data_IF_932024069428
#
_entry.id   IF_932024069428
#
_cell.length_a   1.000
_cell.length_b   1.000
_cell.length_c   1.000
_cell.angle_alpha   90.00
_cell.angle_beta   90.00
_cell.angle_gamma   90.00
#
_symmetry.space_group_name_H-M   'P 1'
#
loop_
_entity.id
_entity.type
_entity.pdbx_description
1 polymer ?
#
# COMPACT_ATOMS: atom_id res chain seq x y z
N UNK A 1 -16.56 -10.69 3.51
CA UNK A 1 -14.89 -12.23 3.08
C UNK A 1 -15.28 -11.59 2.06
N UNK A 2 -14.47 -10.53 1.30
CA UNK A 2 -14.03 -10.30 -0.39
C UNK A 2 -13.68 -11.68 -0.98
N UNK A 3 -14.33 -12.31 -1.47
CA UNK A 3 -13.56 -13.80 -2.19
C UNK A 3 -13.06 -13.45 -3.58
N UNK A 4 -12.63 -12.33 -3.65
CA UNK A 4 -12.25 -12.07 -4.91
C UNK A 4 -10.27 -12.52 -4.23
N UNK A 5 -10.32 -12.24 -3.02
CA UNK A 5 -8.82 -11.96 -2.52
C UNK A 5 -8.04 -13.63 -2.78
N UNK A 6 -8.74 -14.48 -2.07
CA UNK A 6 -8.75 -15.57 -2.09
C UNK A 6 -8.33 -16.46 -3.08
N UNK A 7 -9.40 -16.54 -4.44
CA UNK A 7 -9.22 -16.97 -5.59
C UNK A 7 -7.62 -16.37 -6.35
N UNK A 8 -7.25 -15.48 -5.80
CA UNK A 8 -5.61 -14.79 -6.68
C UNK A 8 -4.35 -15.87 -5.78
N UNK A 9 -4.90 -16.04 -4.36
CA UNK A 9 -3.55 -16.39 -3.85
C UNK A 9 -3.73 -17.85 -3.54
N UNK A 10 -4.68 -18.67 -4.15
CA UNK A 10 -4.58 -20.03 -4.28
C UNK A 10 -3.95 -21.12 -5.52
N UNK A 11 -3.25 -21.37 -5.95
CA UNK A 11 -2.62 -21.69 -6.58
C UNK A 11 -1.13 -21.86 -6.62
N UNK A 12 -0.44 -23.11 -5.71
CA UNK A 12 0.62 -24.36 -5.76
C UNK A 12 0.96 -24.30 -4.32
N UNK A 13 1.04 -26.25 -4.00
CA UNK A 13 1.34 -26.16 -2.92
C UNK A 13 2.47 -27.19 -3.90
N UNK A 14 3.51 -26.30 -2.82
CA UNK A 14 4.81 -27.59 -3.23
C UNK A 14 6.15 -27.30 -1.88
N UNK A 15 6.40 -27.94 -0.80
CA UNK A 15 7.74 -28.13 -0.30
C UNK A 15 7.79 -26.85 0.48
N UNK A 16 8.26 -26.99 1.67
CA UNK A 16 8.56 -26.07 2.54
C UNK A 16 9.97 -25.07 2.37
N UNK A 17 10.95 -26.23 1.60
CA UNK A 17 12.29 -25.85 1.99
C UNK A 17 13.28 -25.53 0.75
N UNK A 18 12.57 -25.80 -0.09
CA UNK A 18 13.08 -25.63 -1.48
C UNK A 18 13.01 -23.86 -2.08
N UNK A 19 12.33 -23.15 -1.95
CA UNK A 19 12.17 -22.23 -2.32
C UNK A 19 12.38 -20.70 -1.61
N UNK A 20 13.89 -20.76 -1.04
CA UNK A 20 14.51 -19.79 -0.39
C UNK A 20 15.50 -19.22 -1.59
N UNK A 21 15.62 -19.71 -2.52
CA UNK A 21 16.73 -19.29 -2.98
C UNK A 21 16.29 -17.80 -3.93
N UNK A 22 16.99 -16.59 -3.72
CA UNK A 22 16.87 -15.33 -4.51
C UNK A 22 16.69 -15.71 -5.25
N UNK A 23 15.30 -14.94 -5.82
CA UNK A 23 15.22 -15.02 -7.44
C UNK A 23 15.70 -13.75 -8.34
N UNK A 24 15.62 -13.64 -9.19
CA UNK A 24 16.72 -13.01 -10.45
C UNK A 24 15.93 -11.43 -10.63
N UNK A 25 14.54 -11.28 -9.70
CA UNK A 25 13.74 -10.09 -9.30
C UNK A 25 12.84 -10.46 -8.50
N UNK A 26 12.35 -9.39 -8.15
CA UNK A 26 11.46 -8.97 -7.23
C UNK A 26 10.42 -9.51 -7.31
N UNK A 27 9.51 -10.31 -7.04
CA UNK A 27 8.01 -10.70 -6.96
C UNK A 27 7.40 -11.10 -5.80
N UNK A 28 6.37 -10.45 -5.18
CA UNK A 28 5.80 -10.35 -4.02
C UNK A 28 4.89 -11.36 -4.04
N UNK A 29 4.13 -11.17 -5.06
CA UNK A 29 3.16 -12.56 -5.49
C UNK A 29 3.66 -13.79 -5.80
N UNK A 30 4.56 -13.76 -6.43
CA UNK A 30 4.76 -15.39 -7.18
C UNK A 30 5.90 -15.57 -5.98
N UNK A 31 6.93 -15.31 -5.15
CA UNK A 31 8.23 -15.52 -4.84
C UNK A 31 8.35 -15.19 -3.11
N UNK A 32 8.34 -16.11 -2.34
CA UNK A 32 7.82 -16.36 -1.06
C UNK A 32 9.28 -15.49 -0.62
N UNK A 33 10.28 -15.21 -0.68
CA UNK A 33 11.41 -14.35 0.00
C UNK A 33 11.06 -12.92 -0.46
N UNK A 34 10.56 -12.24 -1.31
CA UNK A 34 10.02 -11.19 -2.02
C UNK A 34 8.62 -10.62 -1.59
N UNK A 35 7.95 -11.75 -0.80
CA UNK A 35 6.81 -11.72 -0.01
C UNK A 35 6.73 -11.86 1.50
N UNK A 36 7.94 -11.89 1.64
CA UNK A 36 8.06 -12.13 3.63
C UNK A 36 8.51 -10.83 3.62
N UNK A 37 9.86 -9.94 2.54
CA UNK A 37 10.27 -8.69 2.58
C UNK A 37 9.19 -7.84 2.77
N UNK A 38 8.63 -7.56 1.48
CA UNK A 38 7.61 -6.35 1.67
C UNK A 38 6.92 -6.81 3.10
N UNK A 39 6.49 -8.22 3.20
CA UNK A 39 5.45 -8.05 4.61
C UNK A 39 6.20 -7.36 5.84
N UNK A 40 7.34 -8.27 5.76
CA UNK A 40 8.33 -7.79 7.29
C UNK A 40 8.11 -5.86 7.82
N UNK A 41 8.45 -5.49 6.30
CA UNK A 41 9.31 -3.62 6.19
C UNK A 41 7.17 -3.35 6.58
N UNK A 42 6.66 -3.62 6.02
CA UNK A 42 5.17 -3.06 6.13
C UNK A 42 4.97 -3.27 7.36
N UNK A 43 4.85 -4.02 7.98
CA UNK A 43 4.32 -4.48 9.38
C UNK A 43 5.31 -3.78 10.12
N UNK A 44 6.49 -3.55 9.96
CA UNK A 44 7.85 -2.98 10.70
C UNK A 44 7.47 -1.03 10.57
N UNK A 45 6.86 -0.62 9.71
CA UNK A 45 6.50 0.51 9.35
C UNK A 45 5.39 0.86 10.22
N UNK A 46 4.27 0.17 9.90
CA UNK A 46 2.73 -0.12 10.59
C UNK A 46 3.29 0.28 12.07
N UNK A 47 3.82 -0.54 12.76
CA UNK A 47 4.58 -0.20 14.39
C UNK A 47 5.07 0.60 14.53
N UNK A 48 6.07 1.28 13.64
CA UNK A 48 6.90 2.47 14.05
C UNK A 48 5.69 3.65 14.21
N UNK A 49 5.12 3.78 12.45
CA UNK A 49 4.01 4.63 12.69
C UNK A 49 2.61 4.93 14.42
N UNK A 50 2.48 3.46 14.83
CA UNK A 50 1.69 3.33 15.79
C UNK A 50 2.85 3.96 17.26
N UNK A 51 4.24 3.37 17.09
CA UNK A 51 5.24 4.07 18.37
C UNK A 51 5.86 4.97 17.94
N UNK A 52 6.07 5.87 17.02
CA UNK A 52 6.38 7.13 17.05
C UNK A 52 7.90 7.06 16.78
N UNK A 53 8.34 5.83 16.45
CA UNK A 53 9.67 5.85 16.67
C UNK A 53 9.83 4.89 14.80
N UNK A 54 10.88 5.50 14.58
CA UNK A 54 11.49 4.84 13.13
C UNK A 54 12.28 3.72 13.25
N UNK A 55 12.86 3.54 14.53
CA UNK A 55 13.89 2.08 14.99
C UNK A 55 13.43 0.51 14.32
N UNK A 56 12.09 0.82 14.27
CA UNK A 56 11.64 -0.62 13.92
C UNK A 56 11.76 -0.96 12.33
N UNK A 57 11.16 0.04 11.40
CA UNK A 57 11.10 -0.06 10.08
C UNK A 57 12.73 -0.12 9.36
N UNK A 58 13.70 0.61 10.45
CA UNK A 58 15.28 0.80 9.90
C UNK A 58 16.01 -0.70 10.67
N UNK A 59 15.89 -1.03 11.66
CA UNK A 59 16.06 -2.36 12.06
C UNK A 59 15.77 -3.34 11.29
N UNK A 60 14.28 -3.65 11.02
CA UNK A 60 13.68 -4.47 10.19
C UNK A 60 15.03 -4.34 8.40
N UNK A 61 14.78 -3.43 8.11
CA UNK A 61 15.44 -2.79 6.76
C UNK A 61 17.15 -3.56 6.82
N UNK A 62 17.36 -2.95 7.75
CA UNK A 62 18.86 -3.48 8.01
C UNK A 62 18.96 -4.96 8.33
N UNK A 63 18.03 -5.49 9.02
CA UNK A 63 18.91 -6.78 8.98
C UNK A 63 18.58 -7.73 7.54
N UNK A 64 16.88 -7.32 7.04
CA UNK A 64 17.07 -7.87 5.68
C UNK A 64 18.33 -7.41 4.52
N UNK A 65 18.86 -6.26 4.48
CA UNK A 65 20.29 -5.89 3.88
C UNK A 65 20.99 -6.40 3.76
N UNK A 66 21.31 -6.70 5.49
CA UNK A 66 21.92 -7.89 5.77
C UNK A 66 22.45 -9.25 5.03
N UNK A 67 21.08 -10.17 5.15
CA UNK A 67 21.04 -11.28 4.53
C UNK A 67 20.83 -11.48 3.08
N UNK A 68 20.07 -10.34 2.74
CA UNK A 68 20.47 -10.57 1.08
C UNK A 68 21.45 -9.68 0.61
N UNK A 69 21.69 -10.91 -0.86
CA UNK A 69 22.65 -11.06 -1.43
C UNK A 69 22.50 -10.45 -2.91
N UNK A 70 21.00 -10.48 -3.61
CA UNK A 70 20.65 -10.35 -4.91
C UNK A 70 19.94 -8.84 -4.98
N UNK A 71 20.63 -8.43 -6.34
CA UNK A 71 20.52 -6.53 -6.21
C UNK A 71 18.99 -6.21 -6.33
N UNK A 72 18.16 -7.25 -7.06
CA UNK A 72 16.58 -6.90 -7.19
C UNK A 72 15.98 -6.46 -5.46
N UNK A 73 16.11 -7.61 -4.79
CA UNK A 73 15.42 -7.90 -3.54
C UNK A 73 16.34 -6.16 -2.57
N UNK A 74 17.86 -6.10 -2.87
CA UNK A 74 18.34 -5.41 -1.87
C UNK A 74 17.68 -3.62 -2.12
N UNK A 75 17.45 -3.14 -3.85
CA UNK A 75 16.94 -2.25 -4.24
C UNK A 75 15.30 -2.08 -3.78
N UNK A 76 14.87 -3.21 -3.68
CA UNK A 76 13.52 -2.78 -3.09
C UNK A 76 13.19 -2.26 -1.93
N UNK A 77 14.32 -3.33 -0.90
CA UNK A 77 14.71 -2.50 0.72
C UNK A 77 15.15 -1.28 0.43
N UNK A 78 15.77 -0.72 0.26
CA UNK A 78 16.41 0.88 0.17
C UNK A 78 15.45 1.82 -0.52
N UNK A 79 14.59 1.23 -1.45
CA UNK A 79 13.54 2.30 -2.01
C UNK A 79 12.57 2.26 -1.02
N UNK A 80 12.10 1.18 -0.79
CA UNK A 80 11.25 1.22 0.77
C UNK A 80 11.65 1.98 1.77
N UNK A 81 13.00 1.97 2.03
CA UNK A 81 13.54 2.94 3.37
C UNK A 81 13.25 4.35 3.20
N UNK A 82 13.72 4.64 1.87
CA UNK A 82 13.43 5.91 1.70
C UNK A 82 12.14 6.29 1.62
N UNK A 83 11.55 5.50 1.09
CA UNK A 83 9.58 6.26 1.38
C UNK A 83 9.34 6.42 2.74
N UNK A 84 9.87 5.09 3.77
CA UNK A 84 9.39 5.26 4.68
C UNK A 84 9.89 6.36 5.75
N UNK A 85 10.97 6.89 5.76
CA UNK A 85 11.71 7.81 6.34
C UNK A 85 10.69 9.10 5.76
N UNK A 86 10.46 9.36 4.57
CA UNK A 86 9.98 10.30 4.62
C UNK A 86 8.20 10.36 4.53
N UNK A 87 7.51 9.11 4.71
CA UNK A 87 6.18 8.77 5.35
C UNK A 87 6.18 9.10 6.74
N UNK A 88 7.14 8.39 7.73
CA UNK A 88 7.50 8.65 9.33
C UNK A 88 7.33 9.89 9.27
N UNK A 89 8.35 11.10 8.70
CA UNK A 89 8.54 12.26 9.00
C UNK A 89 7.23 13.23 8.81
N UNK A 90 6.33 12.87 7.77
CA UNK A 90 5.34 13.41 7.92
C UNK A 90 4.30 13.08 8.53
N UNK A 91 3.77 11.51 8.72
CA UNK A 91 2.51 11.13 9.77
C UNK A 91 2.70 11.70 11.22
N UNK A 92 4.23 11.41 11.62
CA UNK A 92 4.71 11.87 12.97
C UNK A 92 4.19 13.45 13.19
N UNK A 93 3.73 14.76 11.94
CA UNK A 93 3.39 15.84 12.02
C UNK A 93 1.75 15.90 12.55
N UNK A 94 1.33 14.70 12.03
CA UNK A 94 -0.21 14.80 12.03
C UNK A 94 -0.82 14.97 13.33
N UNK A 95 -2.23 15.38 13.11
CA UNK A 95 -2.65 15.53 14.53
C UNK A 95 -3.26 13.69 14.73
N UNK A 96 -4.10 13.45 16.37
CA UNK A 96 -4.26 12.12 16.61
C UNK A 96 -5.25 11.79 16.01
N UNK A 97 -6.23 12.19 14.88
CA UNK A 97 -6.99 12.11 14.16
C UNK A 97 -6.19 11.84 12.55
N UNK A 98 -5.61 10.62 12.33
CA UNK A 98 -4.87 10.75 11.67
C UNK A 98 -4.97 9.95 10.25
N UNK A 99 -6.10 8.65 10.16
CA UNK A 99 -6.23 7.78 9.42
C UNK A 99 -6.08 7.91 7.47
N UNK A 100 -7.37 9.11 7.42
CA UNK A 100 -7.37 9.82 6.07
C UNK A 100 -5.84 10.27 5.14
N UNK A 101 -5.75 11.58 6.17
CA UNK A 101 -4.09 11.96 5.91
C UNK A 101 -2.96 10.84 6.14
N UNK A 102 -3.17 10.40 6.64
CA UNK A 102 -1.76 8.56 6.91
C UNK A 102 -2.02 8.42 5.33
N UNK A 103 -3.15 7.91 5.02
CA UNK A 103 -3.54 7.28 3.66
C UNK A 103 -3.07 7.87 2.49
N UNK A 104 -3.60 9.53 2.74
CA UNK A 104 -3.17 10.15 1.81
C UNK A 104 -1.58 10.65 1.47
N UNK A 105 -0.81 10.70 2.69
CA UNK A 105 0.72 10.63 2.37
C UNK A 105 1.52 9.21 1.99
N UNK A 106 0.96 8.33 2.39
CA UNK A 106 1.53 6.96 2.32
C UNK A 106 1.45 7.00 0.33
N UNK A 107 -0.45 6.95 -0.14
CA UNK A 107 -0.19 7.11 -1.30
C UNK A 107 0.14 8.10 -2.31
N UNK A 108 0.71 9.19 -1.87
CA UNK A 108 1.63 10.21 -2.98
C UNK A 108 3.15 9.81 -2.68
N UNK A 109 3.55 8.60 -1.82
CA UNK A 109 4.69 8.22 -1.82
C UNK A 109 4.88 7.05 -2.70
N UNK A 110 4.01 6.81 -3.53
CA UNK A 110 3.47 5.31 -3.58
C UNK A 110 3.70 4.28 -2.93
N UNK A 111 3.41 3.94 -1.87
CA UNK A 111 3.56 3.20 -0.92
C UNK A 111 2.01 2.65 -0.96
N UNK A 112 1.74 1.96 -2.09
CA UNK A 112 0.22 1.33 -2.30
C UNK A 112 0.06 -0.08 -1.52
N UNK A 113 0.88 -0.84 -0.99
CA UNK A 113 0.76 -1.63 0.11
C UNK A 113 0.53 -1.15 1.00
N UNK A 114 1.07 -0.54 1.66
CA UNK A 114 1.12 0.05 3.01
C UNK A 114 -0.30 1.09 3.17
N UNK A 115 -0.44 1.58 2.04
CA UNK A 115 -2.10 2.24 2.41
C UNK A 115 -2.97 1.23 2.18
N UNK A 116 -2.96 -0.34 1.50
CA UNK A 116 -4.02 -1.16 1.46
C UNK A 116 -3.65 -1.89 2.92
N UNK A 117 -2.67 -2.23 3.58
CA UNK A 117 -2.89 -2.36 5.00
C UNK A 117 -3.17 -1.58 5.85
N UNK A 118 -3.35 -0.57 5.94
CA UNK A 118 -3.51 0.65 6.61
C UNK A 118 -5.17 0.82 6.35
N UNK A 119 -5.56 0.84 5.46
CA UNK A 119 -7.05 0.82 5.25
C UNK A 119 -7.59 -0.61 5.27
N UNK A 120 -7.17 -1.62 5.62
CA UNK A 120 -7.49 -2.93 5.83
C UNK A 120 -8.11 -3.00 7.47
N UNK A 121 -7.02 -2.57 8.32
CA UNK A 121 -6.98 -2.90 9.51
C UNK A 121 -7.94 -1.60 10.31
N UNK A 122 -8.07 -0.75 9.72
CA UNK A 122 -9.27 0.62 9.41
C UNK A 122 -10.73 -0.23 8.89
N UNK A 123 -10.47 -0.94 8.19
CA UNK A 123 -12.07 -1.51 7.37
C UNK A 123 -12.49 -2.76 8.45
N UNK A 124 -11.62 -3.42 9.32
CA UNK A 124 -12.53 -4.75 10.21
C UNK A 124 -12.78 -4.12 11.47
N UNK A 125 -12.12 -2.96 11.93
CA UNK A 125 -12.97 -1.91 12.83
C UNK A 125 -14.13 -0.97 12.43
N UNK A 126 -14.06 -1.15 11.40
CA UNK A 126 -15.20 0.14 10.37
C UNK A 126 -16.77 -0.38 10.73
N UNK A 127 -17.58 0.01 10.07
CA UNK A 127 -19.24 -0.73 9.70
C UNK A 127 -19.91 0.33 8.98
N UNK A 128 -20.78 0.40 8.67
CA UNK A 128 -21.54 0.64 7.48
C UNK A 128 -20.94 1.39 6.34
N UNK A 129 -21.36 2.73 6.54
CA UNK A 129 -20.94 3.40 5.17
C UNK A 129 -19.08 3.63 5.67
N UNK A 130 -18.78 3.76 6.46
CA UNK A 130 -17.09 4.01 6.49
C UNK A 130 -16.34 2.67 6.09
N UNK A 131 -17.29 1.32 6.65
CA UNK A 131 -16.21 0.06 5.87
C UNK A 131 -16.63 0.35 4.31
N UNK A 132 -17.79 0.19 3.84
CA UNK A 132 -17.69 0.64 2.38
C UNK A 132 -16.74 1.66 1.88
N UNK A 133 -16.49 2.60 2.51
CA UNK A 133 -15.56 3.62 1.86
C UNK A 133 -14.48 2.74 1.85
N UNK A 134 -13.59 2.16 3.14
CA UNK A 134 -12.80 1.87 3.35
C UNK A 134 -12.29 0.75 2.42
N UNK A 135 -13.37 0.24 1.83
CA UNK A 135 -13.35 -0.86 1.18
C UNK A 135 -12.64 -0.04 -0.49
N UNK A 136 -13.69 0.70 -0.57
CA UNK A 136 -13.33 1.57 -2.16
C UNK A 136 -11.55 2.01 -1.93
N UNK A 137 -11.38 2.72 -0.74
CA UNK A 137 -9.76 2.64 -0.85
C UNK A 137 -8.78 1.56 -0.78
N UNK A 138 -9.23 0.36 -0.15
CA UNK A 138 -8.26 -0.92 -0.34
C UNK A 138 -8.43 -1.10 -1.94
N UNK A 139 -9.26 -1.23 -2.57
CA UNK A 139 -9.36 -1.66 -3.74
C UNK A 139 -8.95 -0.51 -4.48
N UNK A 140 -8.70 0.46 -4.67
CA UNK A 140 -8.00 1.42 -5.29
C UNK A 140 -6.25 0.82 -5.08
N UNK A 141 -6.05 1.10 -3.84
CA UNK A 141 -4.27 0.83 -3.48
C UNK A 141 -4.50 -0.56 -4.16
N UNK A 142 -5.21 -1.68 -4.02
CA UNK A 142 -4.60 -3.49 -4.44
C UNK A 142 -4.75 -2.71 -5.95
N UNK A 143 -5.27 -2.05 -7.19
CA UNK A 143 -4.88 -1.57 -8.24
C UNK A 143 -3.67 -1.25 -8.37
N UNK A 144 -3.00 -0.38 -7.93
CA UNK A 144 -1.65 -0.03 -8.06
C UNK A 144 -0.58 -1.02 -7.74
N UNK A 145 -0.84 -2.09 -6.53
CA UNK A 145 0.00 -3.17 -5.89
C UNK A 145 -0.16 -4.16 -7.36
N UNK A 146 -0.54 -4.21 -7.74
CA UNK A 146 -0.94 -5.28 -9.00
C UNK A 146 -0.17 -4.66 -10.17
N UNK A 147 -0.44 -3.67 -10.41
CA UNK A 147 0.22 -2.80 -11.90
C UNK A 147 1.77 -2.32 -11.45
N UNK A 148 2.36 -2.23 -10.19
CA UNK A 148 3.70 -2.49 -9.89
C UNK A 148 4.32 -3.64 -9.85
N UNK A 149 3.70 -4.59 -10.14
CA UNK A 149 4.27 -6.21 -10.26
C UNK A 149 4.20 -6.17 -11.59
N UNK A 150 3.72 -5.39 -12.62
CA UNK A 150 3.40 -6.02 -14.21
C UNK A 150 2.12 -6.70 -14.19
N UNK A 151 1.68 -6.88 -13.59
CA UNK A 151 0.12 -7.39 -13.75
C UNK A 151 -1.38 -6.43 -14.02
N UNK A 152 -1.11 -6.48 -15.37
CA UNK A 152 -2.04 -5.32 -15.89
C UNK A 152 -3.55 -5.83 -16.03
N UNK A 153 -3.33 -7.36 -15.75
CA UNK A 153 -5.28 -7.85 -16.59
C UNK A 153 -6.29 -8.19 -16.11
N UNK A 154 -5.88 -7.61 -14.72
CA UNK A 154 -7.80 -7.58 -13.73
C UNK A 154 -7.24 -6.22 -13.30
N UNK A 155 -6.71 -4.99 -13.43
CA UNK A 155 -6.77 -3.82 -13.03
C UNK A 155 -7.68 -3.22 -13.13
N UNK A 156 -8.46 -3.26 -14.73
CA UNK A 156 -9.48 -2.22 -15.14
C UNK A 156 -10.88 -2.59 -13.90
N UNK A 157 -11.04 -3.58 -14.10
CA UNK A 157 -12.38 -3.96 -13.00
C UNK A 157 -12.43 -3.28 -11.82
N UNK A 158 -11.37 -4.08 -11.56
CA UNK A 158 -10.99 -3.59 -9.94
C UNK A 158 -11.26 -2.17 -10.24
N UNK A 159 -10.03 -1.25 -10.75
CA UNK A 159 -10.26 -0.07 -10.69
C UNK A 159 -12.00 0.52 -11.03
N UNK A 160 -12.45 0.28 -11.70
CA UNK A 160 -14.04 0.74 -12.26
C UNK A 160 -14.83 0.18 -10.77
N UNK A 161 -14.31 -0.62 -10.07
CA UNK A 161 -15.84 -0.71 -8.94
C UNK A 161 -14.89 -0.02 -7.72
N UNK A 162 -13.52 0.23 -7.57
CA UNK A 162 -13.13 1.49 -6.51
C UNK A 162 -13.74 2.47 -7.24
N UNK A 163 -13.82 2.94 -8.26
CA UNK A 163 -14.30 4.46 -8.47
C UNK A 163 -16.07 4.23 -7.76
N UNK A 164 -16.70 3.40 -8.73
CA UNK A 164 -18.02 3.16 -8.24
C UNK A 164 -18.52 3.23 -6.63
N UNK A 165 -17.45 2.78 -6.04
CA UNK A 165 -17.62 3.21 -4.58
C UNK A 165 -17.56 4.39 -3.64
N UNK A 166 -15.89 4.64 -4.21
CA UNK A 166 -15.67 5.80 -3.85
C UNK A 166 -16.35 7.20 -4.28
N UNK A 167 -17.28 6.83 -5.60
CA UNK A 167 -18.12 7.79 -5.97
C UNK A 167 -19.50 7.89 -5.28
N UNK A 168 -19.78 6.68 -4.75
CA UNK A 168 -21.01 6.73 -4.15
C UNK A 168 -20.72 7.31 -2.46
N UNK A 169 -19.57 7.37 -2.03
CA UNK A 169 -19.52 7.75 -0.90
C UNK A 169 -18.69 9.01 -0.67
N UNK A 170 -18.86 9.62 -2.04
CA UNK A 170 -18.43 11.28 -2.39
C UNK A 170 -17.80 12.68 -1.22
N UNK A 171 -19.06 12.51 -0.52
CA UNK A 171 -18.91 13.10 0.87
C UNK A 171 -17.57 13.19 1.44
N UNK A 172 -17.39 11.46 1.79
CA UNK A 172 -15.76 11.05 2.46
C UNK A 172 -14.78 11.66 2.05
N UNK A 173 -14.70 12.12 0.96
CA UNK A 173 -13.51 12.12 0.11
C UNK A 173 -13.36 13.54 0.16
N UNK A 174 -13.99 14.86 1.23
CA UNK A 174 -14.12 16.03 1.55
C UNK A 174 -12.46 16.72 2.09
N UNK A 175 -11.61 15.49 2.46
CA UNK A 175 -10.45 15.53 2.70
C UNK A 175 -9.28 15.75 1.90
N UNK A 176 -9.60 15.04 0.45
CA UNK A 176 -9.17 15.69 -0.73
C UNK A 176 -9.71 17.02 -1.51
N UNK A 177 -8.78 17.76 -1.77
CA UNK A 177 -8.82 19.18 -2.46
C UNK A 177 -9.28 18.25 -3.95
N UNK A 178 -8.85 17.62 -4.42
CA UNK A 178 -8.79 17.15 -5.41
C UNK A 178 -9.46 15.50 -6.13
N UNK A 179 -10.87 15.50 -5.42
CA UNK A 179 -11.63 14.17 -5.44
C UNK A 179 -11.81 13.48 -6.69
N UNK A 180 -12.13 14.67 -7.81
CA UNK A 180 -12.55 14.30 -8.82
C UNK A 180 -11.42 13.90 -9.72
N UNK A 181 -10.11 14.73 -9.59
CA UNK A 181 -9.12 14.69 -11.01
C UNK A 181 -8.78 12.18 -10.20
N UNK A 182 -8.66 12.70 -8.73
CA UNK A 182 -8.31 11.22 -8.20
C UNK A 182 -9.32 10.22 -8.66
N UNK A 183 -10.50 10.24 -8.95
CA UNK A 183 -11.61 9.17 -9.28
C UNK A 183 -11.03 9.00 -10.70
N UNK A 184 -11.09 10.27 -11.67
CA UNK A 184 -10.72 10.32 -13.12
C UNK A 184 -9.61 9.68 -13.30
N UNK A 185 -8.23 9.52 -12.36
CA UNK A 185 -6.82 8.60 -12.56
C UNK A 185 -7.55 6.75 -11.95
N UNK A 186 -8.37 6.67 -11.58
CA UNK A 186 -8.80 5.46 -11.53
C UNK A 186 -9.58 4.59 -12.62
N UNK A 187 -10.42 5.69 -13.85
CA UNK A 187 -11.02 5.17 -14.86
C UNK A 187 -10.16 5.66 -15.81
N UNK A 188 -8.87 5.73 -16.26
CA UNK A 188 -7.84 5.70 -16.99
C UNK A 188 -7.46 4.32 -17.66
N UNK A 189 -7.11 3.95 -18.77
CA UNK A 189 -6.65 2.98 -19.10
C UNK A 189 -5.64 3.04 -19.74
N UNK A 190 -4.26 1.97 -19.18
CA UNK A 190 -4.43 1.99 -17.81
C UNK A 190 -4.73 2.82 -16.85
N UNK A 191 -5.12 1.94 -15.14
CA UNK A 191 -5.16 3.63 -14.59
C UNK A 191 -3.81 4.52 -14.03
N UNK A 192 -4.17 5.46 -13.82
CA UNK A 192 -3.33 6.52 -13.17
C UNK A 192 -3.32 6.47 -12.07
N UNK A 193 -2.12 6.85 -11.27
CA UNK A 193 -1.70 7.27 -9.94
C UNK A 193 -1.95 8.68 -9.77
N UNK A 194 -2.95 9.58 -8.94
CA UNK A 194 -2.95 10.77 -9.28
C UNK A 194 -2.49 10.72 -7.44
N UNK A 195 -1.22 12.02 -7.51
CA UNK A 195 -1.21 12.56 -5.91
C UNK A 195 -3.09 13.04 -5.70
N UNK A 196 -2.75 12.83 -4.03
CA UNK A 196 -4.42 13.08 -3.31
C UNK A 196 -3.81 14.40 -2.55
N UNK A 197 -4.10 15.60 -2.60
CA UNK A 197 -4.07 16.76 -1.98
C UNK A 197 -4.84 16.98 -1.07
N UNK A 198 -4.35 17.14 0.09
CA UNK A 198 -5.02 17.85 1.41
C UNK A 198 -4.51 18.81 1.90
N UNK A 199 -6.04 19.40 2.88
CA UNK A 199 -5.56 20.97 3.29
C UNK A 199 -4.81 20.58 4.21
N UNK A 200 -3.52 21.64 4.26
CA UNK A 200 -2.49 22.08 5.50
C UNK A 200 -1.20 21.18 5.15
N UNK A 201 -1.11 20.32 3.76
CA UNK A 201 -0.11 19.55 3.63
C UNK A 201 0.86 20.41 2.95
N UNK A 202 2.13 21.02 3.31
CA UNK A 202 3.43 21.60 3.05
C UNK A 202 4.04 20.24 3.42
N UNK A 203 4.34 19.43 2.08
CA UNK A 203 5.34 18.60 2.11
C UNK A 203 7.23 18.68 1.60
N UNK A 204 6.90 20.34 1.61
CA UNK A 204 8.21 21.34 0.99
C UNK A 204 8.56 21.59 1.97
N UNK A 205 9.66 20.51 3.05
CA UNK A 205 10.97 21.01 3.66
C UNK A 205 11.97 19.87 4.12
#
# INVERSE_FOLDING_TARGET
MNLWYEKAMTSNSQDPDKNRSEPDGFDPFTHRLSRDVRNTLSTALSQSLASETSEIFETAAAEWLDRLSHDACRRYVEERLRRYRQAFKAVCRLPSDRLLPQIAILWNLELYFEVHEVAEEAFHAASGSDREFLQGLILAAGVFVQQDAGRHGAAGSVSKRAYEILKQHGSRLSFMKNPKVFLDGLLQDPPQPVQIIVEGSNLDD
#
